data_IF_732866325550
#
_entry.id   IF_732866325550
#
_cell.length_a   1.000
_cell.length_b   1.000
_cell.length_c   1.000
_cell.angle_alpha   90.00
_cell.angle_beta   90.00
_cell.angle_gamma   90.00
#
_symmetry.space_group_name_H-M   'P 1'
#
loop_
_entity.id
_entity.type
_entity.pdbx_description
1 polymer ?
#
# COMPACT_ATOMS: atom_id res chain seq x y z
N UNK A 1 -44.87 -43.68 19.29
CA UNK A 1 -44.17 -43.57 19.44
C UNK A 1 -43.18 -43.50 17.85
N UNK A 2 -42.95 -41.86 17.59
CA UNK A 2 -42.91 -41.49 16.24
C UNK A 2 -40.93 -41.20 16.08
N UNK A 3 -40.40 -42.08 15.42
CA UNK A 3 -39.05 -42.35 15.41
C UNK A 3 -38.03 -40.66 14.56
N UNK A 4 -38.97 -39.86 15.25
CA UNK A 4 -37.65 -38.56 14.34
C UNK A 4 -36.47 -39.32 13.58
N UNK A 5 -36.47 -38.84 11.91
CA UNK A 5 -35.69 -38.92 11.16
C UNK A 5 -34.07 -38.14 11.52
N UNK A 6 -32.94 -38.53 12.23
CA UNK A 6 -32.09 -37.90 12.89
C UNK A 6 -31.09 -37.33 11.79
N UNK A 7 -31.18 -38.13 10.12
CA UNK A 7 -30.73 -37.54 8.87
C UNK A 7 -31.10 -36.18 8.18
N UNK A 8 -32.62 -36.05 8.45
CA UNK A 8 -33.28 -34.30 8.16
C UNK A 8 -32.49 -33.34 9.01
N UNK A 9 -32.20 -33.58 9.96
CA UNK A 9 -31.50 -32.70 11.32
C UNK A 9 -29.72 -32.16 10.57
N UNK A 10 -29.54 -33.33 10.40
CA UNK A 10 -27.91 -33.46 9.65
C UNK A 10 -27.63 -32.68 8.64
N UNK A 11 -28.44 -32.47 7.40
CA UNK A 11 -28.40 -32.74 6.36
C UNK A 11 -28.58 -30.96 6.18
N UNK A 12 -30.09 -30.23 6.93
CA UNK A 12 -29.91 -29.10 7.11
C UNK A 12 -29.04 -28.00 8.17
N UNK A 13 -27.99 -28.99 8.91
CA UNK A 13 -27.15 -28.29 9.66
C UNK A 13 -25.93 -28.44 8.91
N UNK A 14 -25.89 -29.11 8.17
CA UNK A 14 -24.90 -28.81 6.97
C UNK A 14 -24.54 -27.99 6.05
N UNK A 15 -25.66 -27.85 5.62
CA UNK A 15 -26.31 -26.42 4.69
C UNK A 15 -25.90 -25.33 5.43
N UNK A 16 -26.37 -25.71 6.75
CA UNK A 16 -26.08 -23.87 7.41
C UNK A 16 -25.08 -22.92 7.74
N UNK A 17 -23.83 -24.13 8.58
CA UNK A 17 -22.64 -24.08 8.60
C UNK A 17 -21.76 -23.96 6.86
N UNK A 18 -22.60 -24.68 5.81
CA UNK A 18 -21.69 -24.03 4.81
C UNK A 18 -22.02 -23.16 4.14
N UNK A 19 -23.27 -22.44 4.41
CA UNK A 19 -23.98 -21.02 4.19
C UNK A 19 -23.09 -19.76 4.90
N UNK A 20 -23.17 -20.60 6.04
CA UNK A 20 -21.82 -19.25 6.85
C UNK A 20 -20.39 -19.10 6.54
N UNK A 21 -19.69 -20.18 5.78
CA UNK A 21 -18.55 -19.75 5.40
C UNK A 21 -18.64 -19.25 4.46
N UNK A 22 -19.39 -19.28 3.42
CA UNK A 22 -19.63 -18.27 1.85
C UNK A 22 -20.02 -16.84 2.38
N UNK A 23 -20.25 -16.34 3.49
CA UNK A 23 -20.47 -14.59 3.78
C UNK A 23 -19.21 -14.16 4.06
N UNK A 24 -18.23 -14.78 3.92
CA UNK A 24 -16.92 -13.95 3.68
C UNK A 24 -16.71 -12.76 2.93
N UNK A 25 -17.72 -12.20 3.08
CA UNK A 25 -17.02 -10.80 2.38
C UNK A 25 -15.90 -10.39 3.34
N UNK A 26 -14.61 -10.87 3.24
CA UNK A 26 -13.50 -10.65 3.85
C UNK A 26 -12.80 -8.90 4.29
N UNK A 27 -13.59 -8.40 4.55
CA UNK A 27 -13.39 -7.10 5.61
C UNK A 27 -12.09 -7.75 6.41
N UNK A 28 -10.63 -7.31 5.90
CA UNK A 28 -9.82 -7.81 6.90
C UNK A 28 -10.34 -7.56 8.64
N UNK A 29 -9.73 -8.23 9.02
CA UNK A 29 -10.94 -7.97 10.94
C UNK A 29 -9.71 -7.51 11.76
N UNK A 30 -8.54 -7.01 10.89
CA UNK A 30 -7.77 -6.46 11.58
C UNK A 30 -7.08 -5.25 11.14
N UNK A 31 -7.74 -4.73 10.08
CA UNK A 31 -7.44 -3.48 9.55
C UNK A 31 -6.51 -3.70 8.44
N UNK A 32 -6.32 -2.95 7.71
CA UNK A 32 -5.34 -2.44 6.53
C UNK A 32 -4.06 -1.86 7.17
N UNK A 33 -2.54 -2.39 6.41
CA UNK A 33 -1.49 -2.23 6.68
C UNK A 33 -1.17 -2.30 8.43
N UNK A 34 0.27 -2.29 8.07
CA UNK A 34 0.84 -2.38 8.90
C UNK A 34 0.21 -1.43 10.63
N UNK A 35 0.17 -0.65 10.40
CA UNK A 35 -1.02 0.25 11.62
C UNK A 35 -2.44 0.14 12.07
N UNK A 36 -2.74 -0.92 10.87
CA UNK A 36 -4.03 -1.73 11.24
C UNK A 36 -5.45 -0.58 11.00
N UNK A 37 -5.09 0.50 10.14
CA UNK A 37 -5.72 1.22 10.02
C UNK A 37 -7.20 0.88 9.20
N UNK A 38 -8.27 1.93 9.36
CA UNK A 38 -9.49 1.26 8.70
C UNK A 38 -9.42 1.78 7.65
N UNK A 39 -10.31 0.98 6.55
CA UNK A 39 -10.17 1.15 4.92
C UNK A 39 -10.06 2.96 4.74
N UNK A 40 -10.99 3.66 5.42
CA UNK A 40 -10.72 5.43 4.75
C UNK A 40 -9.58 5.90 5.27
N UNK A 41 -9.00 5.53 6.59
CA UNK A 41 -7.82 6.13 6.82
C UNK A 41 -6.38 5.72 6.38
N UNK A 42 -6.66 4.44 5.90
CA UNK A 42 -5.57 3.68 5.02
C UNK A 42 -5.47 4.45 3.84
N UNK A 43 -6.46 4.83 2.73
CA UNK A 43 -6.66 5.50 1.81
C UNK A 43 -6.33 6.73 2.16
N UNK A 44 -6.31 7.48 3.02
CA UNK A 44 -5.64 8.94 3.04
C UNK A 44 -4.46 8.31 3.76
N UNK A 45 -3.78 7.97 4.12
CA UNK A 45 -2.35 7.66 4.41
C UNK A 45 -1.78 7.30 3.83
N UNK A 46 -2.14 6.36 2.50
CA UNK A 46 -1.86 6.27 1.33
C UNK A 46 -1.86 7.40 0.02
N UNK A 47 -2.28 8.12 -0.40
CA UNK A 47 -2.14 9.40 -0.68
C UNK A 47 -1.41 10.31 0.16
N UNK A 48 -1.43 10.45 1.63
CA UNK A 48 -0.44 11.65 1.82
C UNK A 48 1.03 10.85 1.50
N UNK A 49 1.20 9.36 1.52
CA UNK A 49 2.54 8.94 1.29
C UNK A 49 2.75 9.30 -0.46
N UNK A 50 2.04 8.86 -1.49
CA UNK A 50 2.03 9.58 -2.38
C UNK A 50 2.03 10.83 -2.71
N UNK A 51 1.79 11.66 -2.14
CA UNK A 51 1.86 13.36 -1.81
C UNK A 51 4.05 13.39 -1.67
N UNK A 52 3.57 13.05 -0.56
CA UNK A 52 5.12 12.84 -0.07
C UNK A 52 6.47 12.69 -1.20
N UNK A 53 5.76 11.51 -1.21
CA UNK A 53 7.24 10.54 -2.74
C UNK A 53 6.72 11.73 -3.73
N UNK A 54 5.83 12.87 -4.21
CA UNK A 54 6.24 12.95 -5.36
C UNK A 54 6.36 14.64 -5.59
N UNK A 55 6.65 15.16 -3.73
CA UNK A 55 6.95 16.21 -3.22
C UNK A 55 8.52 16.23 -3.35
N UNK A 56 9.55 15.36 -3.16
CA UNK A 56 10.23 14.65 -2.94
C UNK A 56 10.95 14.63 -4.00
N UNK A 57 10.56 13.58 -4.56
CA UNK A 57 11.40 13.66 -6.62
C UNK A 57 11.29 14.71 -7.10
N UNK A 58 10.24 15.89 -6.81
CA UNK A 58 10.41 17.11 -7.96
C UNK A 58 11.48 18.11 -7.01
N UNK A 59 11.90 17.85 -5.73
CA UNK A 59 12.93 18.52 -5.06
C UNK A 59 14.49 18.16 -5.42
N UNK A 60 14.33 16.67 -5.48
CA UNK A 60 15.83 15.93 -6.12
C UNK A 60 15.98 16.37 -7.59
N UNK A 61 14.99 16.63 -8.50
CA UNK A 61 15.08 16.93 -9.90
C UNK A 61 15.58 18.82 -9.85
N UNK A 62 15.15 19.30 -9.07
CA UNK A 62 15.23 20.57 -8.45
C UNK A 62 16.70 21.24 -8.44
N UNK A 63 16.71 20.08 -7.18
CA UNK A 63 18.29 20.21 -7.04
C UNK A 63 19.34 19.60 -7.79
N UNK A 64 19.52 17.90 -8.80
CA UNK A 64 19.64 17.74 -10.00
C UNK A 64 20.29 19.05 -10.92
N UNK A 65 19.08 20.20 -11.07
CA UNK A 65 19.11 21.06 -12.40
C UNK A 65 20.26 22.08 -11.65
N UNK A 66 19.99 22.36 -10.58
CA UNK A 66 20.84 23.40 -9.87
C UNK A 66 22.44 23.27 -10.07
N UNK A 67 22.88 21.94 -9.58
CA UNK A 67 23.97 21.43 -9.68
C UNK A 67 24.55 20.92 -10.71
N UNK A 68 24.09 21.41 -12.06
CA UNK A 68 24.69 21.33 -13.17
C UNK A 68 26.00 19.90 -13.37
N UNK A 69 25.22 19.11 -13.00
CA UNK A 69 26.29 17.74 -13.48
C UNK A 69 27.00 17.69 -12.35
N UNK A 70 27.64 18.55 -11.56
CA UNK A 70 28.60 18.50 -10.54
C UNK A 70 28.21 17.32 -8.84
N UNK A 71 28.38 16.20 -9.67
CA UNK A 71 28.23 14.90 -8.41
C UNK A 71 29.00 14.71 -7.36
N UNK A 72 28.47 15.77 -6.35
CA UNK A 72 29.34 15.94 -5.40
C UNK A 72 29.29 14.46 -4.77
N UNK A 73 29.77 14.24 -3.67
CA UNK A 73 29.52 12.93 -2.88
C UNK A 73 28.22 12.50 -2.13
N UNK A 74 27.79 13.81 -1.53
CA UNK A 74 26.48 14.15 -1.05
C UNK A 74 25.43 13.74 -1.86
N UNK A 75 25.12 14.46 -3.49
CA UNK A 75 24.34 14.73 -4.41
C UNK A 75 24.01 12.82 -4.77
N UNK A 76 25.61 11.97 -4.44
CA UNK A 76 25.34 10.66 -4.99
C UNK A 76 24.59 9.99 -3.70
N UNK A 77 24.63 10.11 -2.74
CA UNK A 77 23.72 9.96 -1.40
C UNK A 77 22.48 10.26 -2.20
N UNK A 78 21.96 11.34 -1.90
CA UNK A 78 20.48 11.77 -2.23
C UNK A 78 20.23 10.65 -3.75
N UNK A 79 20.70 10.49 -4.40
CA UNK A 79 19.99 9.99 -6.03
C UNK A 79 20.12 8.57 -5.40
N UNK A 80 20.95 7.73 -4.52
CA UNK A 80 20.43 6.46 -4.01
C UNK A 80 19.88 6.29 -3.29
N UNK A 81 19.33 7.41 -2.69
CA UNK A 81 18.01 7.16 -1.48
C UNK A 81 16.65 7.18 -2.19
N UNK A 82 16.95 8.34 -3.07
CA UNK A 82 15.71 8.43 -4.50
C UNK A 82 15.43 6.90 -4.76
N UNK A 83 15.93 6.62 -5.36
CA UNK A 83 16.27 5.07 -6.50
C UNK A 83 15.50 4.10 -5.42
N UNK A 84 15.67 4.06 -4.17
CA UNK A 84 15.66 3.16 -3.24
C UNK A 84 14.17 3.49 -2.80
N UNK A 85 13.82 4.77 -2.71
CA UNK A 85 12.62 5.32 -2.46
C UNK A 85 11.48 4.94 -3.85
N UNK A 86 11.57 4.99 -4.94
CA UNK A 86 11.28 4.61 -6.06
C UNK A 86 10.85 2.93 -6.36
N UNK A 87 12.01 2.34 -5.87
CA UNK A 87 11.59 1.10 -5.86
C UNK A 87 10.51 0.34 -4.50
N UNK A 88 10.69 1.05 -3.52
CA UNK A 88 9.47 0.88 -2.49
C UNK A 88 8.37 1.49 -3.00
N UNK A 89 8.20 1.99 -2.94
CA UNK A 89 7.02 2.93 -4.07
C UNK A 89 6.51 2.82 -4.69
N UNK A 90 7.39 1.77 -5.72
CA UNK A 90 6.62 1.13 -7.37
C UNK A 90 4.96 0.62 -7.41
N UNK A 91 4.58 -0.09 -6.36
CA UNK A 91 3.32 -0.76 -5.91
C UNK A 91 2.20 0.48 -5.74
N UNK A 92 2.52 1.37 -5.10
CA UNK A 92 1.76 2.50 -4.73
C UNK A 92 1.58 3.29 -6.18
N UNK A 93 2.43 3.52 -7.02
CA UNK A 93 2.66 4.78 -8.32
C UNK A 93 1.80 3.79 -8.84
N UNK A 94 2.13 2.28 -9.22
CA UNK A 94 1.09 1.74 -10.49
C UNK A 94 -0.14 1.90 -9.92
N UNK A 95 -0.34 1.60 -8.43
CA UNK A 95 -2.10 1.98 -8.20
C UNK A 95 -2.73 3.12 -8.58
N UNK A 96 -1.57 4.31 -8.41
CA UNK A 96 -2.02 5.59 -8.92
C UNK A 96 -2.41 5.86 -9.91
N UNK A 97 -1.47 5.50 -10.88
CA UNK A 97 -1.21 5.34 -12.45
C UNK A 97 -2.61 4.51 -12.56
N UNK A 98 -3.04 3.50 -12.20
CA UNK A 98 -4.33 2.93 -12.84
C UNK A 98 -5.27 3.48 -12.17
N UNK A 99 -5.51 3.86 -11.19
CA UNK A 99 -6.40 4.64 -10.17
C UNK A 99 -6.97 5.93 -11.25
N UNK A 100 -5.87 6.60 -11.51
CA UNK A 100 -6.42 7.86 -12.31
C UNK A 100 -6.70 7.66 -13.98
N UNK A 101 -5.95 6.49 -14.23
CA UNK A 101 -6.40 6.20 -16.28
C UNK A 101 -7.70 5.41 -15.62
N UNK A 102 -8.78 5.25 -14.61
CA UNK A 102 -9.97 4.58 -14.28
C UNK A 102 -9.56 2.94 -14.66
N UNK A 103 -8.45 2.22 -14.95
CA UNK A 103 -8.08 1.06 -14.70
C UNK A 103 -8.78 0.49 -13.39
N UNK A 104 -8.90 -0.88 -13.92
CA UNK A 104 -9.40 -1.91 -12.62
C UNK A 104 -8.11 -2.32 -12.23
N UNK A 105 -8.27 -1.87 -10.55
CA UNK A 105 -6.96 -2.41 -9.59
C UNK A 105 -7.57 -3.65 -8.83
N UNK A 106 -6.39 -5.02 -9.27
CA UNK A 106 -6.54 -5.83 -8.95
C UNK A 106 -6.49 -6.25 -7.18
N UNK A 107 -7.06 -7.32 -6.51
CA UNK A 107 -6.31 -7.45 -5.36
C UNK A 107 -5.38 -7.74 -4.71
N UNK A 108 -4.23 -8.16 -5.93
CA UNK A 108 -3.16 -8.17 -5.89
C UNK A 108 -2.36 -7.15 -5.63
N UNK A 109 -2.43 -5.95 -6.30
CA UNK A 109 -2.13 -4.60 -6.39
C UNK A 109 -2.06 -4.13 -4.95
N UNK A 110 -3.53 -4.28 -4.70
CA UNK A 110 -3.99 -3.93 -3.31
C UNK A 110 -3.23 -4.10 -2.26
N UNK A 111 -2.88 -5.81 -2.32
CA UNK A 111 -2.29 -6.20 -1.62
C UNK A 111 -0.95 -5.66 -1.10
N UNK A 112 -0.10 -5.23 -2.50
CA UNK A 112 1.24 -5.08 -2.59
C UNK A 112 1.08 -3.72 -2.06
N UNK A 113 0.27 -2.77 -2.39
CA UNK A 113 0.30 -1.68 -1.65
C UNK A 113 0.01 -1.52 -0.23
N UNK A 114 -0.90 -2.50 0.50
CA UNK A 114 -1.13 -2.41 1.91
C UNK A 114 0.39 -2.89 2.64
N UNK A 115 1.24 -4.01 1.98
CA UNK A 115 2.29 -4.29 2.46
C UNK A 115 3.63 -3.21 2.30
N UNK A 116 3.85 -1.96 1.15
CA UNK A 116 4.75 -1.45 0.97
C UNK A 116 4.60 0.05 1.26
N UNK A 117 3.55 0.56 1.92
CA UNK A 117 2.90 1.78 1.80
C UNK A 117 3.90 2.54 2.96
N UNK A 118 4.21 1.65 4.43
CA UNK A 118 4.92 2.04 5.16
C UNK A 118 6.96 1.93 4.60
N UNK A 119 6.86 1.30 4.23
CA UNK A 119 8.92 1.10 3.72
C UNK A 119 8.08 2.31 2.71
N UNK A 120 7.51 2.40 1.63
CA UNK A 120 7.74 4.06 0.87
C UNK A 120 8.01 5.00 1.42
N UNK A 121 6.73 5.34 2.88
CA UNK A 121 6.94 6.60 3.66
C UNK A 121 8.26 6.44 3.75
N UNK A 122 8.64 5.47 4.96
CA UNK A 122 10.42 5.54 5.49
C UNK A 122 11.24 5.40 4.28
N UNK A 123 11.18 5.35 3.32
CA UNK A 123 12.45 5.88 2.46
C UNK A 123 12.05 6.72 2.01
N UNK A 124 10.62 7.56 1.76
CA UNK A 124 10.85 8.98 1.29
C UNK A 124 11.48 9.57 2.56
N UNK A 125 10.87 9.83 3.46
CA UNK A 125 11.62 10.10 4.89
C UNK A 125 13.02 10.54 4.72
N UNK A 126 13.27 9.29 4.68
CA UNK A 126 15.24 8.89 4.32
C UNK A 126 15.79 10.35 3.61
N UNK A 127 15.01 10.42 2.19
CA UNK A 127 15.40 11.00 0.92
C UNK A 127 15.56 12.54 2.02
N UNK A 128 13.70 12.85 2.38
CA UNK A 128 14.02 14.28 2.63
C UNK A 128 15.16 14.31 4.16
N UNK A 129 15.03 13.92 4.94
CA UNK A 129 16.29 13.90 6.20
C UNK A 129 17.52 14.41 5.49
N UNK A 130 18.02 13.34 4.46
CA UNK A 130 19.32 14.20 3.57
C UNK A 130 19.50 14.92 2.65
N UNK A 131 18.14 16.34 2.48
CA UNK A 131 17.75 17.60 2.42
C UNK A 131 17.96 18.37 3.89
N UNK A 132 17.59 17.87 4.50
CA UNK A 132 18.00 18.60 6.24
C UNK A 132 19.37 18.79 6.32
N UNK A 133 20.50 17.75 5.75
CA UNK A 133 21.52 18.13 6.28
C UNK A 133 22.80 18.73 5.37
N UNK A 134 21.78 19.76 4.20
CA UNK A 134 22.32 20.77 2.99
C UNK A 134 22.62 21.78 4.00
#
# INVERSE_FOLDING_TARGET
MTKWNNKWVNFHGRILVFMMVLSGCATPFWGYGENKLSREEFGHYVEDVFRLQNTITSEVMMLTLENDGDSTRYMKKILKAEKHMHEMCAPLNEYASRDSEGLRIGLYLRRQVERSAVDCERAARQVESLFKEL
#
